data_IF_826570397979
#
_entry.id   IF_826570397979
#
_cell.length_a   1.000
_cell.length_b   1.000
_cell.length_c   1.000
_cell.angle_alpha   90.00
_cell.angle_beta   90.00
_cell.angle_gamma   90.00
#
_symmetry.space_group_name_H-M   'P 1'
#
loop_
_entity.id
_entity.type
_entity.pdbx_description
1 polymer ?
#
# COMPACT_ATOMS: atom_id res chain seq x y z
N UNK A 1 -10.72 -31.91 -3.20
CA UNK A 1 -11.55 -30.42 -2.95
C UNK A 1 -11.18 -30.22 -1.78
N UNK A 2 -10.40 -28.62 -2.00
CA UNK A 2 -10.38 -27.74 -0.93
C UNK A 2 -9.05 -27.23 -0.52
N UNK A 3 -8.81 -26.34 -1.07
CA UNK A 3 -7.71 -25.06 -0.42
C UNK A 3 -8.30 -24.40 -0.19
N UNK A 4 -9.32 -24.59 1.23
CA UNK A 4 -10.19 -23.33 1.67
C UNK A 4 -9.00 -22.36 2.31
N UNK A 5 -8.36 -21.49 1.46
CA UNK A 5 -7.92 -20.26 2.15
C UNK A 5 -8.76 -20.33 3.81
N UNK A 6 -7.38 -19.33 4.52
CA UNK A 6 -7.71 -19.15 5.98
C UNK A 6 -8.11 -17.86 5.86
N UNK A 7 -9.50 -17.77 5.91
CA UNK A 7 -9.67 -15.98 5.92
C UNK A 7 -10.30 -15.51 7.28
N UNK A 8 -9.63 -14.75 7.59
CA UNK A 8 -9.37 -13.87 9.32
C UNK A 8 -10.22 -12.54 9.13
N UNK A 9 -11.77 -12.49 9.75
CA UNK A 9 -12.26 -11.40 9.54
C UNK A 9 -11.91 -10.36 10.99
N UNK A 10 -11.59 -9.23 10.67
CA UNK A 10 -11.16 -8.18 11.39
C UNK A 10 -11.72 -7.02 12.07
N UNK A 11 -12.06 -7.02 13.03
CA UNK A 11 -13.32 -6.06 13.61
C UNK A 11 -12.66 -4.65 14.21
N UNK A 12 -13.16 -3.74 14.07
CA UNK A 12 -12.91 -2.26 15.27
C UNK A 12 -11.97 -1.84 14.55
N UNK A 13 -11.32 -2.01 13.04
CA UNK A 13 -10.66 -1.22 12.38
C UNK A 13 -11.54 0.02 11.95
N UNK A 14 -10.25 1.49 12.16
CA UNK A 14 -10.37 1.98 11.65
C UNK A 14 -10.85 2.64 10.27
N UNK A 15 -12.34 3.25 10.03
CA UNK A 15 -12.63 3.32 8.70
C UNK A 15 -12.25 4.99 8.31
N UNK A 16 -12.36 5.05 6.79
CA UNK A 16 -11.95 6.41 6.07
C UNK A 16 -13.53 7.23 6.17
N UNK A 17 -13.13 8.52 6.67
CA UNK A 17 -14.22 9.24 6.72
C UNK A 17 -14.97 9.11 5.16
N UNK A 18 -16.41 9.32 5.28
CA UNK A 18 -17.48 8.84 4.50
C UNK A 18 -17.53 9.94 2.92
N UNK A 19 -16.30 11.38 2.90
CA UNK A 19 -16.37 11.92 2.24
C UNK A 19 -14.53 11.83 1.93
N UNK A 20 -13.83 11.28 2.66
CA UNK A 20 -12.11 11.00 2.00
C UNK A 20 -11.85 10.67 0.67
N UNK A 21 -11.36 11.05 -0.07
CA UNK A 21 -10.83 10.55 -1.57
C UNK A 21 -9.64 9.88 -1.16
N UNK A 22 -8.89 9.35 0.26
CA UNK A 22 -7.90 8.88 -0.23
C UNK A 22 -7.78 7.43 0.66
N UNK A 23 -9.38 6.71 0.03
CA UNK A 23 -9.21 5.12 -0.18
C UNK A 23 -7.96 4.11 -0.28
N UNK A 24 -7.18 4.66 -1.71
CA UNK A 24 -5.96 4.14 -2.22
C UNK A 24 -5.11 3.68 -0.71
N UNK A 25 -4.46 5.29 -0.16
CA UNK A 25 -3.57 5.05 1.13
C UNK A 25 -3.83 4.24 2.21
N UNK A 26 -5.14 4.29 2.35
CA UNK A 26 -6.09 3.63 3.45
C UNK A 26 -5.81 2.28 3.00
N UNK A 27 -5.91 1.61 2.02
CA UNK A 27 -5.96 0.29 1.59
C UNK A 27 -4.39 0.02 1.78
N UNK A 28 -3.38 0.75 0.90
CA UNK A 28 -1.97 0.71 1.02
C UNK A 28 -1.28 0.60 2.31
N UNK A 29 -1.70 1.47 3.50
CA UNK A 29 -1.77 1.18 4.85
C UNK A 29 -2.04 0.04 5.87
N UNK A 30 -3.13 -0.43 5.08
CA UNK A 30 -3.56 -1.73 5.93
C UNK A 30 -2.73 -2.83 5.51
N UNK A 31 -2.34 -2.95 4.13
CA UNK A 31 -1.48 -3.83 3.54
C UNK A 31 0.10 -4.15 3.98
N UNK A 32 0.33 -2.69 4.18
CA UNK A 32 1.46 -2.57 4.89
C UNK A 32 1.92 -3.16 6.18
N UNK A 33 0.44 -2.45 7.23
CA UNK A 33 0.45 -3.12 8.21
C UNK A 33 0.28 -4.54 8.56
N UNK A 34 -0.68 -5.58 7.60
CA UNK A 34 -0.62 -6.66 7.30
C UNK A 34 0.75 -7.25 6.98
N UNK A 35 1.56 -6.58 6.03
CA UNK A 35 2.99 -7.34 5.54
C UNK A 35 3.77 -7.49 6.47
N UNK A 36 3.84 -6.11 7.55
CA UNK A 36 4.75 -6.01 8.28
C UNK A 36 4.41 -6.91 9.77
N UNK A 37 3.38 -7.76 9.50
CA UNK A 37 2.66 -8.17 10.93
C UNK A 37 2.27 -7.37 11.98
N UNK A 38 2.24 -6.42 11.83
CA UNK A 38 1.79 -5.27 12.78
C UNK A 38 0.25 -5.49 12.91
N UNK A 39 -0.11 -4.54 14.06
CA UNK A 39 -1.68 -4.69 14.39
C UNK A 39 -2.23 -3.04 13.47
N UNK A 40 -3.14 -3.62 12.78
CA UNK A 40 -3.85 -2.45 12.66
C UNK A 40 -4.42 -1.51 13.50
N UNK A 41 -3.92 -0.03 13.38
CA UNK A 41 -4.88 0.68 14.95
C UNK A 41 -6.06 0.73 14.33
N UNK A 42 -6.65 0.64 15.66
CA UNK A 42 -8.35 1.15 15.66
C UNK A 42 -9.07 2.45 15.66
N UNK A 43 -7.94 3.37 15.51
CA UNK A 43 -8.03 4.70 16.48
C UNK A 43 -7.56 5.65 15.21
N UNK A 44 -7.90 5.21 14.34
CA UNK A 44 -7.67 5.87 12.80
C UNK A 44 -6.49 5.82 12.33
N UNK A 45 -6.21 5.45 10.97
CA UNK A 45 -4.63 6.13 10.13
C UNK A 45 -4.74 7.26 9.67
N UNK A 46 -3.55 7.99 10.48
CA UNK A 46 -2.96 9.32 10.29
C UNK A 46 -2.92 9.21 8.61
N UNK A 47 -3.95 9.86 7.78
CA UNK A 47 -3.47 10.03 6.45
C UNK A 47 -2.84 11.38 5.92
N UNK A 48 -2.40 12.44 6.81
CA UNK A 48 -1.23 13.00 7.04
C UNK A 48 -0.25 12.46 6.73
N UNK A 49 0.04 11.89 7.81
CA UNK A 49 1.25 10.71 7.91
C UNK A 49 1.50 9.98 6.48
N UNK A 50 0.61 9.11 6.17
CA UNK A 50 0.59 8.02 5.51
C UNK A 50 0.82 8.85 3.95
N UNK A 51 0.09 10.13 3.82
CA UNK A 51 0.71 11.01 2.62
C UNK A 51 2.19 10.95 2.59
N UNK A 52 2.55 11.96 3.53
CA UNK A 52 3.70 12.10 3.36
C UNK A 52 4.73 11.09 3.38
N UNK A 53 4.63 9.64 3.84
CA UNK A 53 5.28 8.47 3.75
C UNK A 53 5.31 8.38 2.62
N UNK A 54 4.52 7.94 1.73
CA UNK A 54 3.94 7.78 0.45
C UNK A 54 4.92 8.77 -0.90
N UNK A 55 4.31 10.26 -0.53
CA UNK A 55 5.21 11.10 -1.36
C UNK A 55 7.16 10.71 -1.02
N UNK A 56 6.88 10.14 0.13
CA UNK A 56 8.78 10.53 0.34
C UNK A 56 8.69 8.92 -0.61
N UNK A 57 8.18 7.80 -0.77
CA UNK A 57 8.69 6.75 -1.23
C UNK A 57 8.40 7.03 -3.06
N UNK A 58 7.51 7.62 -3.60
CA UNK A 58 7.44 7.97 -4.76
C UNK A 58 8.30 8.60 -5.49
N UNK A 59 8.94 10.04 -4.43
CA UNK A 59 9.97 10.65 -4.73
C UNK A 59 11.70 9.83 -4.97
N UNK A 60 11.49 8.92 -3.93
CA UNK A 60 12.58 7.87 -4.12
C UNK A 60 12.80 6.86 -5.05
N UNK A 61 11.13 6.57 -5.47
CA UNK A 61 11.07 5.63 -6.94
C UNK A 61 11.71 6.70 -8.13
N UNK A 62 11.12 8.17 -8.00
CA UNK A 62 11.40 8.76 -9.13
C UNK A 62 13.41 8.72 -9.64
N UNK A 63 13.71 9.42 -8.74
CA UNK A 63 15.47 9.27 -8.52
C UNK A 63 16.05 8.14 -8.71
N UNK A 64 15.77 6.85 -8.11
CA UNK A 64 15.73 5.71 -8.80
C UNK A 64 15.67 5.10 -9.93
N UNK A 65 14.78 5.65 -10.30
CA UNK A 65 14.07 5.31 -11.94
C UNK A 65 15.22 6.41 -12.89
N UNK A 66 15.64 7.49 -12.25
CA UNK A 66 16.10 8.59 -12.67
C UNK A 66 17.71 8.08 -12.97
N UNK A 67 18.05 7.64 -12.34
CA UNK A 67 19.61 6.83 -11.83
C UNK A 67 20.28 5.48 -12.74
N UNK A 68 19.09 4.85 -12.79
CA UNK A 68 18.68 3.51 -13.54
C UNK A 68 17.50 3.64 -14.82
N UNK A 69 17.73 3.68 -15.94
CA UNK A 69 16.74 3.87 -16.42
C UNK A 69 16.29 2.43 -17.21
N UNK A 70 15.48 2.06 -16.46
CA UNK A 70 15.04 0.22 -17.21
C UNK A 70 15.14 0.03 -18.25
N UNK A 71 16.21 -0.33 -19.21
CA UNK A 71 16.42 -0.82 -20.60
C UNK A 71 15.97 -2.32 -20.17
N UNK A 72 14.41 -1.16 -20.47
CA UNK A 72 12.91 -2.57 -20.77
C UNK A 72 13.60 -3.35 -21.90
N UNK A 73 14.92 -4.40 -22.40
CA UNK A 73 15.25 -5.19 -23.33
C UNK A 73 13.79 -6.23 -23.74
N UNK A 74 12.55 -5.91 -24.25
CA UNK A 74 11.71 -6.10 -24.55
C UNK A 74 12.37 -6.80 -26.31
N UNK A 75 12.49 -7.45 -26.31
CA UNK A 75 12.74 -8.53 -27.85
C UNK A 75 11.43 -9.07 -28.23
N UNK A 76 10.97 -7.76 -29.04
CA UNK A 76 9.15 -8.68 -29.68
C UNK A 76 10.26 -9.86 -30.12
N UNK A 77 9.06 -10.72 -29.73
CA UNK A 77 8.90 -12.24 -30.27
C UNK A 77 8.31 -12.25 -31.69
N UNK A 78 9.29 -12.64 -32.41
CA UNK A 78 8.66 -12.61 -34.01
C UNK A 78 7.80 -14.11 -34.00
#
# INVERSE_FOLDING_TARGET
MGNPFDVQYVEGIAQQTIDSLNYGLFIDAYAEYLSDGLQVPNDGLDVELIRKRYAVLLWKYEEAKDQNPYTSEIKDPR
#
